data_IF_046650367096
#
_entry.id   IF_046650367096
#
_cell.length_a   1.000
_cell.length_b   1.000
_cell.length_c   1.000
_cell.angle_alpha   90.00
_cell.angle_beta   90.00
_cell.angle_gamma   90.00
#
_symmetry.space_group_name_H-M   'P 1'
#
loop_
_entity.id
_entity.type
_entity.pdbx_description
1 polymer ?
#
# COMPACT_ATOMS: atom_id res chain seq x y z
N UNK A 1 57.10 -65.92 -26.86
CA UNK A 1 56.69 -66.84 -28.15
C UNK A 1 56.78 -66.04 -28.92
N UNK A 2 58.18 -66.02 -29.81
CA UNK A 2 58.23 -66.39 -31.72
C UNK A 2 57.55 -64.92 -31.85
N UNK A 3 58.46 -63.54 -32.51
CA UNK A 3 59.63 -64.07 -33.42
C UNK A 3 58.99 -63.73 -34.48
N UNK A 4 59.85 -63.03 -35.93
CA UNK A 4 60.17 -62.98 -36.84
C UNK A 4 59.21 -61.93 -38.01
N UNK A 5 60.68 -60.98 -38.01
CA UNK A 5 61.24 -60.09 -39.04
C UNK A 5 60.73 -60.80 -40.32
N UNK A 6 61.03 -59.39 -41.44
CA UNK A 6 61.81 -59.29 -42.24
C UNK A 6 61.66 -58.09 -43.24
N UNK A 7 62.67 -57.85 -43.50
CA UNK A 7 62.85 -56.63 -44.88
C UNK A 7 63.40 -57.34 -45.94
N UNK A 8 64.04 -56.54 -46.80
CA UNK A 8 63.78 -55.39 -47.65
C UNK A 8 63.35 -55.20 -49.18
N UNK A 9 63.70 -53.98 -50.16
CA UNK A 9 63.83 -54.00 -51.15
C UNK A 9 62.75 -53.18 -52.01
N UNK A 10 63.21 -51.74 -52.23
CA UNK A 10 64.23 -51.50 -53.11
C UNK A 10 63.77 -50.53 -54.32
N UNK A 11 63.50 -49.13 -54.66
CA UNK A 11 64.12 -48.30 -55.36
C UNK A 11 62.66 -47.78 -56.70
N UNK A 12 62.97 -47.21 -57.20
CA UNK A 12 63.41 -45.75 -57.40
C UNK A 12 62.70 -44.75 -57.32
N UNK A 13 63.53 -43.00 -57.28
CA UNK A 13 63.21 -41.52 -57.83
C UNK A 13 62.23 -42.02 -58.97
N UNK A 14 61.27 -40.69 -58.71
CA UNK A 14 60.74 -40.03 -59.69
C UNK A 14 60.53 -38.31 -59.40
N UNK A 15 61.34 -37.45 -59.76
CA UNK A 15 61.00 -36.11 -59.80
C UNK A 15 59.45 -35.80 -59.99
N UNK A 16 58.71 -35.01 -59.60
CA UNK A 16 57.20 -34.70 -59.61
C UNK A 16 56.69 -33.31 -59.06
N UNK A 17 56.88 -32.24 -59.57
CA UNK A 17 56.56 -30.83 -59.38
C UNK A 17 56.10 -30.10 -57.93
N UNK A 18 56.67 -28.90 -57.60
CA UNK A 18 56.32 -28.03 -56.80
C UNK A 18 54.93 -27.76 -57.21
N UNK A 19 53.83 -27.73 -56.68
CA UNK A 19 52.62 -27.00 -56.58
C UNK A 19 52.63 -26.10 -54.94
N UNK A 20 52.41 -25.21 -55.55
CA UNK A 20 52.08 -23.67 -54.75
C UNK A 20 50.67 -24.22 -53.76
N UNK A 21 50.39 -24.90 -52.51
CA UNK A 21 49.43 -25.14 -51.52
C UNK A 21 49.32 -23.19 -51.25
N UNK A 22 47.96 -22.44 -51.22
CA UNK A 22 47.75 -21.57 -51.17
C UNK A 22 47.10 -22.21 -49.85
N UNK A 23 48.03 -21.56 -48.42
CA UNK A 23 47.25 -21.94 -47.25
C UNK A 23 46.30 -20.85 -46.91
N UNK A 24 45.26 -20.88 -47.16
CA UNK A 24 43.68 -20.08 -46.48
C UNK A 24 43.41 -20.23 -45.04
N UNK A 25 43.96 -19.20 -44.81
CA UNK A 25 43.94 -18.76 -43.02
C UNK A 25 42.66 -18.46 -43.14
N UNK A 26 41.50 -19.71 -42.19
CA UNK A 26 40.13 -19.70 -41.99
C UNK A 26 40.60 -18.98 -40.29
N UNK A 27 40.21 -17.68 -40.16
CA UNK A 27 40.34 -16.81 -39.01
C UNK A 27 38.94 -17.17 -38.85
N UNK A 28 38.93 -18.40 -37.33
CA UNK A 28 37.76 -18.53 -36.78
C UNK A 28 37.44 -17.00 -35.94
N UNK A 29 36.39 -16.46 -36.19
CA UNK A 29 35.98 -15.37 -35.60
C UNK A 29 35.21 -15.73 -34.53
N UNK A 30 35.77 -15.71 -32.82
CA UNK A 30 35.06 -16.32 -31.83
C UNK A 30 33.80 -15.13 -31.35
N UNK A 31 33.16 -15.16 -32.02
CA UNK A 31 31.80 -14.17 -31.26
C UNK A 31 31.74 -15.08 -29.96
N UNK A 32 32.46 -13.85 -28.77
CA UNK A 32 31.74 -13.62 -27.24
C UNK A 32 30.57 -13.06 -27.03
N UNK A 33 29.47 -14.05 -27.24
CA UNK A 33 28.18 -14.00 -26.78
C UNK A 33 28.29 -13.75 -25.42
N UNK A 34 28.71 -12.38 -25.29
CA UNK A 34 28.16 -11.86 -24.26
C UNK A 34 26.47 -12.31 -23.43
N UNK A 35 26.08 -13.35 -23.03
CA UNK A 35 25.33 -13.83 -22.26
C UNK A 35 24.80 -13.14 -20.78
N UNK A 36 24.38 -12.06 -21.25
CA UNK A 36 23.81 -11.34 -20.22
C UNK A 36 23.34 -11.74 -19.14
N UNK A 37 23.65 -12.24 -17.72
CA UNK A 37 23.08 -13.02 -16.51
C UNK A 37 21.53 -12.42 -16.43
N UNK A 38 20.62 -12.78 -16.24
CA UNK A 38 19.54 -11.75 -16.09
C UNK A 38 19.94 -11.33 -14.83
N UNK A 39 19.74 -10.04 -14.74
CA UNK A 39 19.74 -9.14 -13.24
C UNK A 39 18.57 -9.41 -12.69
N UNK A 40 18.68 -10.01 -11.36
CA UNK A 40 17.86 -10.59 -10.37
C UNK A 40 16.61 -9.18 -10.42
N UNK A 41 15.68 -9.40 -11.24
CA UNK A 41 14.94 -7.68 -11.44
C UNK A 41 14.60 -7.52 -9.74
N UNK A 42 14.96 -6.60 -9.12
CA UNK A 42 14.90 -5.64 -7.36
C UNK A 42 13.16 -6.35 -7.69
N UNK A 43 12.80 -7.06 -6.40
CA UNK A 43 11.78 -7.15 -5.80
C UNK A 43 11.15 -6.15 -4.89
N UNK A 44 10.07 -5.45 -4.65
CA UNK A 44 9.08 -4.50 -3.45
C UNK A 44 8.15 -5.27 -2.96
N UNK A 45 8.22 -5.77 -2.02
CA UNK A 45 7.17 -6.29 -1.15
C UNK A 45 6.65 -5.62 -0.53
N UNK A 46 5.13 -5.85 -0.95
CA UNK A 46 4.61 -4.97 0.34
C UNK A 46 3.74 -5.39 0.89
N UNK A 47 3.57 -5.06 2.32
CA UNK A 47 1.92 -5.72 3.12
C UNK A 47 1.07 -5.12 3.10
N UNK A 48 0.29 -5.29 2.45
CA UNK A 48 -1.09 -5.00 2.86
C UNK A 48 -2.19 -5.89 2.57
N UNK A 49 -3.30 -5.24 3.21
CA UNK A 49 -4.87 -5.86 3.49
C UNK A 49 -5.72 -6.53 2.10
N UNK A 50 -5.58 -7.80 2.62
CA UNK A 50 -6.60 -8.43 0.70
C UNK A 50 -8.24 -7.74 0.73
N UNK A 51 -9.07 -7.25 1.67
CA UNK A 51 -10.23 -6.49 1.87
C UNK A 51 -10.39 -5.70 2.57
N UNK A 52 -9.65 -4.53 2.38
CA UNK A 52 -9.63 -3.05 3.01
C UNK A 52 -9.77 -2.16 1.88
N UNK A 53 -10.75 -2.11 1.27
CA UNK A 53 -11.26 -1.00 0.29
C UNK A 53 -11.24 0.86 0.96
N UNK A 54 -11.14 1.50 0.96
CA UNK A 54 -10.61 1.48 -0.73
C UNK A 54 -9.36 1.77 -0.63
N UNK A 55 -8.52 1.54 0.29
CA UNK A 55 -6.79 1.43 0.26
C UNK A 55 -6.28 0.40 -0.28
N UNK A 56 -6.75 -0.83 0.20
CA UNK A 56 -5.83 -2.20 -0.72
C UNK A 56 -7.29 -3.45 -0.90
N UNK A 57 -6.90 -4.22 -1.86
CA UNK A 57 -7.49 -5.66 -1.76
C UNK A 57 -6.61 -6.71 -2.30
N UNK A 58 -6.60 -7.85 -2.27
CA UNK A 58 -6.07 -8.68 -3.49
C UNK A 58 -6.33 -8.54 -5.20
N UNK A 59 -7.23 -7.58 -5.15
CA UNK A 59 -7.39 -7.59 -6.89
C UNK A 59 -6.54 -6.24 -7.50
N UNK A 60 -5.89 -6.09 -6.21
CA UNK A 60 -5.15 -4.41 -6.41
C UNK A 60 -5.96 -3.10 -7.18
N UNK A 61 -6.84 -2.87 -6.38
CA UNK A 61 -8.20 -2.38 -7.07
C UNK A 61 -8.15 -1.22 -5.73
N UNK A 62 -7.44 -1.15 -4.77
CA UNK A 62 -7.43 0.42 -3.44
C UNK A 62 -6.38 1.45 -4.53
N UNK A 63 -6.72 2.09 -4.03
CA UNK A 63 -5.84 3.21 -4.15
C UNK A 63 -3.75 3.29 -3.30
N UNK A 64 -4.14 2.39 -2.64
CA UNK A 64 -2.75 2.01 -2.02
C UNK A 64 -2.04 1.34 -2.92
N UNK A 65 -2.62 0.34 -3.96
CA UNK A 65 -1.99 -0.60 -4.57
C UNK A 65 -1.52 -0.11 -5.92
N UNK A 66 -2.95 0.85 -6.26
CA UNK A 66 -2.31 1.90 -7.72
C UNK A 66 -0.82 2.81 -7.21
N UNK A 67 -0.48 3.44 -6.19
CA UNK A 67 0.55 4.22 -5.30
C UNK A 67 1.55 3.34 -5.34
N UNK A 68 1.31 2.12 -4.71
CA UNK A 68 2.53 1.12 -4.93
C UNK A 68 3.11 0.82 -5.90
N UNK A 69 2.03 0.48 -6.84
CA UNK A 69 2.49 0.24 -8.25
C UNK A 69 3.45 1.45 -9.56
N UNK A 70 3.10 2.73 -9.09
CA UNK A 70 3.81 3.78 -9.30
C UNK A 70 5.09 3.82 -8.59
N UNK A 71 5.25 3.45 -7.91
CA UNK A 71 6.58 3.57 -6.62
C UNK A 71 7.31 2.23 -7.34
N UNK A 72 6.94 0.67 -7.21
CA UNK A 72 7.19 -0.23 -7.88
C UNK A 72 8.34 -0.24 -9.19
N UNK A 73 7.55 0.67 -10.29
CA UNK A 73 7.60 0.39 -11.64
C UNK A 73 9.01 1.95 -11.69
N UNK A 74 8.49 3.04 -10.39
CA UNK A 74 9.58 3.85 -10.27
C UNK A 74 11.47 3.29 -10.50
N UNK A 75 10.90 2.30 -8.89
CA UNK A 75 12.27 1.67 -8.90
C UNK A 75 12.73 0.38 -9.76
N UNK A 76 11.91 0.33 -11.10
CA UNK A 76 12.47 -0.88 -11.86
C UNK A 76 12.26 -2.26 -10.99
N UNK A 77 11.09 -2.29 -10.33
CA UNK A 77 11.50 -3.55 -9.02
C UNK A 77 9.49 -4.08 -9.34
N UNK A 78 9.81 -5.45 -9.37
CA UNK A 78 8.59 -6.28 -9.17
C UNK A 78 8.21 -5.94 -8.12
N UNK A 79 6.52 -5.75 -7.95
CA UNK A 79 5.33 -5.90 -7.17
C UNK A 79 5.45 -7.27 -6.47
N UNK A 80 5.17 -7.52 -5.27
CA UNK A 80 4.50 -8.58 -4.74
C UNK A 80 3.92 -8.30 -3.34
N UNK A 81 2.93 -8.64 -2.75
CA UNK A 81 2.31 -8.59 -1.51
C UNK A 81 2.50 -9.72 -0.71
N UNK A 82 2.31 -9.45 -0.05
CA UNK A 82 1.97 -10.43 1.48
C UNK A 82 0.73 -9.38 2.27
N UNK A 83 -0.10 -10.60 2.08
CA UNK A 83 -1.58 -10.29 2.60
C UNK A 83 -1.59 -10.71 3.87
N UNK A 84 -2.22 -9.50 4.30
CA UNK A 84 -2.24 -9.69 6.20
C UNK A 84 -3.57 -8.95 7.13
N UNK A 85 -4.34 -9.24 7.73
CA UNK A 85 -5.43 -8.40 8.19
C UNK A 85 -4.94 -6.99 8.58
N UNK A 86 -5.35 -5.88 8.71
CA UNK A 86 -4.66 -4.64 9.08
C UNK A 86 -5.35 -4.59 10.59
N UNK A 87 -5.08 -5.90 11.18
CA UNK A 87 -5.81 -5.61 12.93
C UNK A 87 -4.37 -5.37 13.52
N UNK A 88 -4.80 -5.56 15.01
CA UNK A 88 -3.31 -5.08 15.87
C UNK A 88 -2.21 -6.38 15.72
N UNK A 89 -1.42 -5.95 15.57
CA UNK A 89 -0.26 -6.45 15.54
C UNK A 89 0.29 -6.56 14.39
N UNK A 90 -0.63 -6.45 12.89
CA UNK A 90 -0.10 -6.44 11.48
C UNK A 90 1.70 -5.71 11.66
N UNK A 91 1.60 -4.91 11.69
CA UNK A 91 3.28 -4.61 11.76
C UNK A 91 4.39 -5.54 12.07
N UNK A 92 4.20 -5.60 13.27
CA UNK A 92 4.88 -6.78 14.08
C UNK A 92 4.51 -7.85 13.31
N UNK A 93 4.31 -8.27 12.74
CA UNK A 93 3.75 -10.05 12.50
C UNK A 93 4.11 -10.48 10.62
N UNK A 94 4.38 -8.75 10.23
CA UNK A 94 4.70 -8.82 8.34
C UNK A 94 6.31 -7.80 8.36
N UNK A 95 6.07 -6.75 8.57
CA UNK A 95 7.16 -5.61 8.19
C UNK A 95 8.19 -6.23 9.15
N UNK A 96 8.21 -6.19 10.58
CA UNK A 96 9.58 -6.38 11.39
C UNK A 96 9.21 -8.19 11.45
N UNK A 97 8.35 -8.91 11.06
CA UNK A 97 8.73 -10.90 10.80
C UNK A 97 9.67 -10.62 9.58
N UNK A 98 9.89 -9.46 8.29
CA UNK A 98 10.53 -9.59 7.50
C UNK A 98 9.99 -10.15 6.09
N UNK A 99 8.74 -10.12 6.24
CA UNK A 99 7.44 -10.41 5.50
C UNK A 99 7.57 -9.81 4.35
N UNK A 100 7.85 -8.63 4.21
CA UNK A 100 7.10 -7.60 3.37
C UNK A 100 8.70 -6.46 3.62
N UNK A 101 8.98 -5.34 2.65
CA UNK A 101 9.52 -4.63 3.02
C UNK A 101 8.81 -2.81 3.12
N UNK A 102 7.88 -2.93 2.77
CA UNK A 102 7.23 -1.42 2.75
C UNK A 102 5.61 -1.99 2.97
N UNK A 103 4.88 -0.95 4.13
CA UNK A 103 3.34 -0.59 4.73
C UNK A 103 3.21 0.09 4.36
N UNK A 104 2.48 0.76 3.12
CA UNK A 104 1.53 1.69 3.09
C UNK A 104 0.30 2.60 4.13
N UNK A 105 -0.11 3.09 3.89
CA UNK A 105 -1.33 4.01 4.48
C UNK A 105 -0.81 4.00 6.58
N UNK A 106 0.64 3.96 6.89
CA UNK A 106 1.12 4.64 8.38
C UNK A 106 0.50 6.05 8.36
N UNK A 107 0.14 6.32 9.49
CA UNK A 107 0.35 7.67 10.27
C UNK A 107 2.14 7.65 9.86
N UNK A 108 1.87 9.33 10.00
CA UNK A 108 3.54 9.78 9.98
C UNK A 108 4.35 9.84 11.29
N UNK A 109 5.72 9.93 11.29
CA UNK A 109 5.97 9.67 12.98
C UNK A 109 5.35 8.46 13.71
N UNK A 110 5.28 7.25 13.22
CA UNK A 110 4.83 6.32 13.97
C UNK A 110 6.00 5.96 14.15
N UNK A 111 6.46 6.04 15.95
CA UNK A 111 7.82 5.05 16.52
C UNK A 111 8.31 4.14 15.96
N UNK A 112 6.90 2.73 15.84
CA UNK A 112 7.39 1.84 15.70
C UNK A 112 8.21 1.05 14.12
N UNK A 113 8.28 2.37 13.41
CA UNK A 113 8.78 2.59 12.04
C UNK A 113 9.51 3.48 11.37
N UNK A 114 10.11 3.40 10.19
CA UNK A 114 10.81 5.12 9.90
C UNK A 114 9.90 5.04 8.64
N UNK A 115 8.98 6.26 8.91
CA UNK A 115 7.83 6.47 7.71
C UNK A 115 9.15 7.76 6.69
N UNK A 116 7.99 7.79 5.41
CA UNK A 116 8.60 8.38 4.37
C UNK A 116 7.68 10.22 4.84
N UNK A 117 8.05 10.86 3.94
CA UNK A 117 7.33 12.29 3.83
C UNK A 117 5.99 11.51 3.68
N UNK A 118 5.05 12.70 4.49
CA UNK A 118 3.68 12.22 4.14
C UNK A 118 3.19 12.29 2.48
N UNK A 119 2.47 11.68 2.10
CA UNK A 119 1.79 11.72 0.99
C UNK A 119 0.46 11.90 0.49
N UNK A 120 -0.54 12.03 1.74
CA UNK A 120 -1.61 13.23 2.19
C UNK A 120 -1.78 13.28 3.26
N UNK A 121 -2.94 14.11 3.33
CA UNK A 121 -3.23 14.33 4.73
C UNK A 121 -5.24 14.22 5.05
N UNK A 122 -5.75 13.47 5.55
CA UNK A 122 -7.13 13.27 6.18
C UNK A 122 -7.73 13.30 7.48
N UNK A 123 -8.78 13.81 7.72
CA UNK A 123 -9.27 13.79 8.70
C UNK A 123 -10.53 12.40 8.89
N UNK A 124 -10.79 12.32 10.37
CA UNK A 124 -11.94 11.67 10.70
C UNK A 124 -13.36 12.61 10.20
N UNK A 125 -14.19 12.30 9.54
CA UNK A 125 -15.54 12.89 9.53
C UNK A 125 -16.78 12.59 10.38
N UNK A 126 -17.49 13.63 10.12
CA UNK A 126 -18.88 13.04 10.50
C UNK A 126 -19.83 12.45 9.25
N UNK A 127 -20.45 11.76 8.89
CA UNK A 127 -21.19 11.47 8.28
C UNK A 127 -22.44 11.05 8.27
N UNK A 128 -23.63 11.83 7.74
CA UNK A 128 -24.81 11.24 8.41
C UNK A 128 -25.39 11.49 6.77
N UNK A 129 -26.96 11.05 7.07
CA UNK A 129 -28.02 11.45 5.60
C UNK A 129 -28.22 13.08 5.18
N UNK A 130 -28.15 13.53 4.22
CA UNK A 130 -27.84 14.52 3.87
C UNK A 130 -29.16 15.73 4.27
N UNK A 131 -30.04 15.59 4.22
CA UNK A 131 -31.41 15.96 5.01
C UNK A 131 -31.34 15.90 6.76
N UNK A 132 -30.81 15.20 7.45
CA UNK A 132 -30.41 15.18 8.49
C UNK A 132 -29.50 16.33 9.15
N UNK A 133 -30.15 16.95 10.61
CA UNK A 133 -28.84 18.60 10.97
C UNK A 133 -27.63 18.01 10.89
N UNK A 134 -26.82 18.84 10.18
CA UNK A 134 -25.19 19.10 10.17
C UNK A 134 -24.54 18.86 11.62
N UNK A 135 -23.43 18.08 11.63
CA UNK A 135 -22.81 17.67 13.25
C UNK A 135 -21.28 17.49 12.73
N UNK A 136 -20.60 19.14 13.35
CA UNK A 136 -19.39 19.23 13.40
C UNK A 136 -18.41 19.21 14.34
N UNK A 137 -18.59 18.88 15.82
CA UNK A 137 -18.35 18.79 17.04
C UNK A 137 -18.77 17.54 17.72
N UNK A 138 -17.79 16.91 18.25
CA UNK A 138 -18.32 16.13 19.73
C UNK A 138 -18.58 17.08 21.00
N UNK A 139 -19.07 18.37 20.68
CA UNK A 139 -19.39 18.88 21.87
C UNK A 139 -21.05 19.29 21.63
N UNK A 140 -21.56 18.53 20.30
CA UNK A 140 -22.64 18.99 20.23
C UNK A 140 -23.81 18.12 20.59
N UNK A 141 -24.86 18.87 21.85
CA UNK A 141 -25.81 18.42 22.52
C UNK A 141 -26.92 16.97 21.94
N UNK A 142 -26.66 17.14 21.02
CA UNK A 142 -27.54 16.24 19.82
C UNK A 142 -27.12 14.59 20.00
N UNK A 143 -26.16 14.66 20.01
CA UNK A 143 -25.05 13.40 20.08
C UNK A 143 -25.45 12.52 21.02
N UNK A 144 -26.29 12.87 21.96
CA UNK A 144 -26.52 11.89 23.17
C UNK A 144 -28.06 11.38 22.94
N UNK A 145 -28.72 11.78 21.66
CA UNK A 145 -29.83 11.13 21.42
C UNK A 145 -29.75 10.51 19.95
N UNK A 146 -28.60 9.91 19.50
CA UNK A 146 -28.54 9.69 17.86
C UNK A 146 -27.83 8.18 18.33
N UNK A 147 -28.20 7.35 17.78
CA UNK A 147 -27.28 6.43 17.07
C UNK A 147 -26.37 6.55 16.51
N UNK A 148 -24.80 6.01 17.03
CA UNK A 148 -23.49 6.24 16.28
C UNK A 148 -22.71 5.08 16.11
N UNK A 149 -22.61 5.48 14.46
CA UNK A 149 -21.56 4.52 13.70
C UNK A 149 -19.67 4.65 14.43
N UNK A 150 -19.34 4.00 15.30
CA UNK A 150 -17.53 4.30 15.29
C UNK A 150 -16.78 3.00 14.68
N UNK A 151 -15.48 3.06 14.38
CA UNK A 151 -14.60 2.22 13.79
C UNK A 151 -14.44 1.75 15.51
N UNK A 152 -14.07 0.45 15.22
CA UNK A 152 -12.90 -0.35 16.11
C UNK A 152 -11.97 -0.60 16.26
N UNK A 153 -11.00 -0.91 16.92
CA UNK A 153 -9.03 -1.16 16.19
C UNK A 153 -9.05 -2.65 16.33
N UNK A 154 -9.53 -3.03 17.22
CA UNK A 154 -9.44 -4.10 18.28
C UNK A 154 -10.61 -4.76 19.05
N UNK A 155 -10.78 -6.05 19.72
CA UNK A 155 -11.44 -6.62 20.98
C UNK A 155 -10.71 -6.04 22.22
N UNK A 156 -9.51 -5.35 22.55
CA UNK A 156 -8.73 -5.36 23.95
C UNK A 156 -9.30 -3.64 24.36
N UNK A 157 -9.91 -2.93 23.59
CA UNK A 157 -10.49 -1.61 24.16
C UNK A 157 -9.74 -0.48 23.49
N UNK A 158 -8.70 -1.02 22.78
CA UNK A 158 -8.16 -0.02 21.70
C UNK A 158 -8.92 0.77 20.83
N UNK A 159 -9.48 1.74 21.30
CA UNK A 159 -10.76 2.41 20.49
C UNK A 159 -10.09 3.50 19.31
N UNK A 160 -10.82 3.47 18.27
CA UNK A 160 -10.60 5.00 17.43
C UNK A 160 -10.79 6.28 18.10
N UNK A 161 -9.77 6.63 17.47
CA UNK A 161 -10.17 8.12 18.24
C UNK A 161 -11.34 9.09 18.36
N UNK A 162 -12.29 8.81 17.42
CA UNK A 162 -13.97 9.09 18.01
C UNK A 162 -14.12 8.39 18.87
N UNK A 163 -14.51 7.31 18.95
CA UNK A 163 -14.63 6.39 19.97
C UNK A 163 -14.33 6.45 21.28
N UNK A 164 -13.00 7.16 21.35
CA UNK A 164 -12.33 7.69 22.72
C UNK A 164 -13.00 9.12 22.94
N UNK A 165 -13.40 10.06 22.28
CA UNK A 165 -13.72 10.87 22.44
C UNK A 165 -15.28 11.27 22.41
N UNK A 166 -15.64 10.11 22.31
CA UNK A 166 -17.46 10.12 22.31
C UNK A 166 -17.08 9.96 23.93
N UNK A 167 -16.89 8.75 24.26
CA UNK A 167 -16.45 7.72 25.99
C UNK A 167 -16.49 9.04 26.52
N UNK A 168 -15.32 9.54 26.44
CA UNK A 168 -14.81 10.89 27.64
C UNK A 168 -16.28 11.80 27.93
N UNK A 169 -17.26 11.95 26.82
CA UNK A 169 -18.21 12.94 26.91
C UNK A 169 -19.21 11.69 27.79
N UNK A 170 -18.94 10.42 28.30
CA UNK A 170 -20.38 10.03 28.42
C UNK A 170 -21.22 9.22 27.47
N UNK A 171 -20.94 9.51 26.16
CA UNK A 171 -22.24 8.83 25.07
C UNK A 171 -21.11 7.62 24.54
N UNK A 172 -21.64 6.61 25.52
CA UNK A 172 -22.00 5.41 25.36
C UNK A 172 -23.51 4.71 24.51
N UNK A 173 -24.39 5.01 25.91
CA UNK A 173 -25.83 4.42 25.55
C UNK A 173 -26.25 4.17 23.96
N UNK A 174 -25.81 4.69 23.08
CA UNK A 174 -26.18 4.43 21.63
C UNK A 174 -25.34 4.26 20.44
N UNK A 175 -23.84 3.81 20.73
CA UNK A 175 -22.36 3.53 19.89
C UNK A 175 -22.76 2.06 19.86
N UNK A 176 -22.96 2.22 17.89
CA UNK A 176 -22.52 0.51 17.23
C UNK A 176 -20.88 0.39 16.66
N UNK A 177 -20.27 -0.41 17.37
CA UNK A 177 -19.22 -0.39 16.74
C UNK A 177 -18.32 -1.63 15.31
N UNK A 178 -18.07 -0.87 14.98
CA UNK A 178 -18.06 -2.14 13.11
C UNK A 178 -16.80 -1.54 13.09
N UNK A 179 -15.95 -3.15 13.06
CA UNK A 179 -14.31 -3.29 13.32
C UNK A 179 -13.94 -2.53 11.80
N UNK A 180 -12.73 -1.94 11.81
CA UNK A 180 -11.97 -1.99 10.97
C UNK A 180 -11.72 -2.97 10.04
N UNK A 181 -11.29 -4.09 10.42
CA UNK A 181 -11.41 -4.97 9.45
C UNK A 181 -12.72 -5.88 9.61
N UNK A 182 -12.67 -6.91 8.75
CA UNK A 182 -14.01 -7.46 8.73
C UNK A 182 -13.93 -8.95 8.40
N UNK A 183 -15.33 -9.66 8.27
CA UNK A 183 -15.23 -10.86 7.80
C UNK A 183 -14.66 -10.64 5.88
N UNK A 184 -13.90 -11.91 5.95
CA UNK A 184 -13.16 -11.83 4.61
C UNK A 184 -13.70 -12.48 3.67
N UNK A 185 -14.98 -13.45 3.73
CA UNK A 185 -15.97 -13.97 2.93
C UNK A 185 -16.25 -12.71 2.31
N UNK A 186 -17.34 -11.38 3.18
CA UNK A 186 -18.04 -10.68 2.95
C UNK A 186 -16.97 -9.61 1.65
N UNK A 187 -18.00 -9.32 1.01
CA UNK A 187 -17.71 -7.67 -0.40
C UNK A 187 -17.35 -6.34 0.47
N UNK A 188 -15.93 -6.49 0.54
CA UNK A 188 -15.91 -4.43 1.40
C UNK A 188 -16.24 -4.35 2.84
N UNK A 189 -16.08 -5.27 3.33
CA UNK A 189 -16.54 -5.65 4.80
C UNK A 189 -16.65 -3.59 5.61
N UNK A 190 -15.44 -2.69 5.57
CA UNK A 190 -15.37 -1.46 6.23
C UNK A 190 -16.69 -0.81 5.54
N UNK A 191 -17.23 -0.92 4.33
CA UNK A 191 -18.64 -0.38 3.75
C UNK A 191 -19.57 -0.30 4.73
N UNK A 192 -19.86 -1.51 5.89
CA UNK A 192 -20.96 -1.80 6.51
C UNK A 192 -21.16 -0.29 7.26
N UNK A 193 -20.15 0.34 7.92
CA UNK A 193 -20.59 1.65 8.82
C UNK A 193 -21.03 2.59 7.83
N UNK A 194 -21.32 3.30 6.36
CA UNK A 194 -21.62 3.68 5.66
C UNK A 194 -22.97 3.53 5.12
N UNK A 195 -22.98 2.35 4.94
CA UNK A 195 -24.57 1.30 5.01
C UNK A 195 -25.60 1.95 5.94
N UNK A 196 -25.11 1.29 7.02
CA UNK A 196 -25.93 1.83 7.75
C UNK A 196 -26.42 2.97 8.16
N UNK A 197 -25.56 4.35 8.02
CA UNK A 197 -26.12 5.29 7.73
C UNK A 197 -26.78 5.41 6.82
N UNK A 198 -26.48 5.15 5.50
CA UNK A 198 -27.18 5.53 4.11
C UNK A 198 -29.35 4.65 4.76
N UNK A 199 -28.61 3.16 5.34
CA UNK A 199 -30.13 2.70 5.25
C UNK A 199 -31.20 3.18 7.05
N UNK A 200 -30.41 3.90 7.21
CA UNK A 200 -30.88 4.53 8.79
C UNK A 200 -31.18 3.82 9.95
N UNK A 201 -30.18 2.52 9.91
CA UNK A 201 -29.49 2.01 11.18
C UNK A 201 -29.05 3.05 11.80
N UNK A 202 -28.57 3.46 11.95
CA UNK A 202 -27.67 4.25 12.34
C UNK A 202 -27.93 5.93 12.25
N UNK A 203 -27.97 6.85 12.99
CA UNK A 203 -28.06 8.31 12.12
C UNK A 203 -27.11 9.09 11.81
N UNK A 204 -26.18 8.39 12.63
CA UNK A 204 -24.51 8.94 12.05
C UNK A 204 -23.45 8.11 12.28
N UNK A 205 -22.50 8.13 11.27
CA UNK A 205 -20.92 7.43 11.91
C UNK A 205 -19.90 8.63 11.89
N UNK A 206 -18.94 8.24 12.65
CA UNK A 206 -18.02 9.22 13.08
C UNK A 206 -16.80 8.04 12.37
N UNK A 207 -15.96 8.11 11.40
CA UNK A 207 -15.15 7.71 10.17
C UNK A 207 -13.69 7.95 9.81
N UNK A 208 -12.85 7.35 9.59
CA UNK A 208 -11.96 8.15 8.37
C UNK A 208 -12.23 7.86 7.25
N UNK A 209 -11.80 9.72 6.78
CA UNK A 209 -12.34 10.73 5.60
C UNK A 209 -12.24 9.63 3.98
N UNK A 210 -11.16 9.08 3.84
CA UNK A 210 -10.88 8.03 2.87
C UNK A 210 -11.82 7.27 2.49
N UNK A 211 -12.20 6.22 3.80
CA UNK A 211 -13.61 5.35 3.78
C UNK A 211 -14.63 6.22 3.92
N UNK A 212 -14.84 6.86 4.24
CA UNK A 212 -16.65 7.69 3.95
C UNK A 212 -16.20 8.26 3.01
N UNK A 213 -15.50 9.07 2.16
CA UNK A 213 -15.48 9.46 0.82
C UNK A 213 -15.86 8.53 -0.37
N UNK A 214 -15.03 7.22 -0.26
CA UNK A 214 -15.33 6.30 -1.17
C UNK A 214 -16.55 5.55 -1.36
N UNK A 215 -17.10 5.32 -0.29
CA UNK A 215 -18.51 4.24 0.50
C UNK A 215 -19.15 5.24 0.20
N UNK A 216 -19.60 6.76 0.56
CA UNK A 216 -20.30 7.75 0.49
C UNK A 216 -21.05 8.06 -1.18
N UNK A 217 -20.03 7.93 -1.73
CA UNK A 217 -19.90 8.14 -3.28
C UNK A 217 -20.64 6.79 -4.08
N UNK A 218 -20.74 5.93 -3.45
CA UNK A 218 -21.21 4.79 -3.88
C UNK A 218 -22.95 4.88 -3.33
N UNK A 219 -23.63 5.49 -2.56
CA UNK A 219 -24.64 4.86 -1.88
C UNK A 219 -25.97 5.70 -2.44
N UNK A 220 -26.95 4.76 -2.67
CA UNK A 220 -28.18 5.67 -3.41
C UNK A 220 -28.69 7.21 -2.92
N UNK A 221 -28.44 7.07 -1.59
CA UNK A 221 -28.83 7.89 -0.63
C UNK A 221 -27.64 9.02 -0.47
N UNK A 222 -28.14 10.31 -0.72
CA UNK A 222 -26.83 11.17 -0.34
C UNK A 222 -26.76 11.47 0.90
N UNK A 223 -25.56 11.39 1.03
CA UNK A 223 -24.78 11.57 2.25
C UNK A 223 -23.91 12.63 2.51
N UNK A 224 -23.65 13.40 3.51
CA UNK A 224 -23.02 14.27 3.96
C UNK A 224 -21.45 14.29 4.51
N UNK A 225 -20.66 14.51 5.01
CA UNK A 225 -19.77 14.41 5.06
C UNK A 225 -18.83 15.63 5.88
N UNK A 226 -18.88 16.12 7.09
CA UNK A 226 -18.39 16.97 7.36
C UNK A 226 -17.31 16.57 8.14
N UNK A 227 -15.90 17.47 8.41
CA UNK A 227 -14.60 17.20 9.23
C UNK A 227 -15.18 17.48 10.35
N UNK A 228 -14.47 16.75 11.41
CA UNK A 228 -14.66 16.41 12.85
C UNK A 228 -13.96 17.82 13.43
N UNK A 229 -14.28 18.76 14.18
CA UNK A 229 -13.91 20.16 14.87
C UNK A 229 -13.92 19.91 16.35
N UNK A 230 -13.15 20.15 17.05
CA UNK A 230 -11.42 20.40 16.80
C UNK A 230 -10.76 19.22 16.32
N UNK A 231 -9.82 19.63 15.40
CA UNK A 231 -9.15 18.78 14.92
C UNK A 231 -8.03 17.86 15.99
N UNK A 232 -7.87 18.54 17.18
CA UNK A 232 -7.55 17.66 18.07
C UNK A 232 -8.20 17.76 19.46
N UNK A 233 -8.81 16.69 19.61
CA UNK A 233 -9.71 16.59 21.27
C UNK A 233 -8.74 16.51 22.40
N UNK A 234 -9.21 17.39 23.27
CA UNK A 234 -8.53 17.51 24.48
C UNK A 234 -6.65 17.58 24.15
N UNK A 235 -5.77 17.28 24.83
CA UNK A 235 -4.33 17.37 24.85
C UNK A 235 -3.82 16.83 23.86
N UNK A 236 -4.51 15.51 23.51
CA UNK A 236 -3.37 14.46 22.60
C UNK A 236 -4.76 13.02 21.93
N UNK A 237 -5.64 14.05 21.48
CA UNK A 237 -6.26 13.37 20.75
C UNK A 237 -6.58 13.49 19.36
N UNK A 238 -5.79 13.28 18.28
CA UNK A 238 -5.74 14.05 17.32
C UNK A 238 -6.63 13.05 16.43
N UNK A 239 -7.40 14.13 15.43
CA UNK A 239 -9.32 13.74 14.59
C UNK A 239 -8.04 13.99 13.10
N UNK A 240 -6.87 14.42 12.65
CA UNK A 240 -6.24 14.29 11.64
C UNK A 240 -4.96 13.96 11.91
N UNK A 241 -4.31 13.50 10.37
CA UNK A 241 -3.29 12.39 10.45
C UNK A 241 -2.72 12.69 8.75
N UNK A 242 -1.29 13.31 9.05
CA UNK A 242 -0.37 12.70 8.46
C UNK A 242 -0.37 11.51 7.52
N UNK A 243 -0.51 10.69 6.83
CA UNK A 243 0.07 9.57 5.87
C UNK A 243 0.94 9.56 5.28
N UNK A 244 1.98 8.41 5.58
CA UNK A 244 2.56 8.11 5.02
C UNK A 244 3.11 6.56 5.00
N UNK A 245 4.27 6.06 4.09
CA UNK A 245 4.79 4.90 3.92
C UNK A 245 5.98 4.33 4.80
N UNK A 246 5.55 3.26 5.53
CA UNK A 246 6.46 2.98 6.14
C UNK A 246 7.66 1.64 6.13
N UNK A 247 9.14 1.84 6.33
CA UNK A 247 9.60 0.60 6.37
C UNK A 247 10.05 0.18 7.33
N UNK A 248 11.12 -0.70 7.59
CA UNK A 248 11.96 -0.91 8.92
C UNK A 248 12.94 -0.07 9.29
N UNK A 249 13.22 0.45 10.66
CA UNK A 249 14.12 1.24 10.78
C UNK A 249 15.63 1.54 10.26
N UNK A 250 15.76 0.06 9.80
CA UNK A 250 17.32 -0.15 9.22
C UNK A 250 17.41 0.46 7.63
N UNK A 251 15.65 0.35 7.39
CA UNK A 251 15.78 0.49 5.21
C UNK A 251 16.00 1.67 5.13
N UNK A 252 16.77 2.29 5.92
CA UNK A 252 16.65 4.39 5.09
C UNK A 252 16.95 4.62 3.76
N UNK A 253 17.75 3.19 3.02
CA UNK A 253 17.91 3.65 1.58
C UNK A 253 16.58 3.35 0.75
N UNK A 254 15.74 2.17 0.84
CA UNK A 254 14.33 1.88 0.31
C UNK A 254 13.63 3.41 0.91
N UNK A 255 13.72 3.37 2.13
CA UNK A 255 12.76 4.64 2.31
C UNK A 255 13.21 6.15 1.90
N UNK A 256 14.13 6.33 1.35
CA UNK A 256 14.46 7.82 0.57
C UNK A 256 14.31 7.44 -0.94
N UNK A 257 14.03 5.79 -1.51
CA UNK A 257 14.21 5.56 -2.75
C UNK A 257 12.61 6.14 -3.00
N UNK A 258 11.51 5.20 -1.97
CA UNK A 258 10.13 5.92 -2.02
C UNK A 258 9.79 7.16 -1.54
N UNK A 259 10.49 8.09 -0.57
CA UNK A 259 10.56 9.52 -0.94
C UNK A 259 10.36 10.69 -1.87
N UNK A 260 11.76 9.80 -2.74
CA UNK A 260 12.06 10.24 -4.17
C UNK A 260 11.20 9.91 -5.15
N UNK A 261 10.68 8.95 -5.03
CA UNK A 261 9.37 8.67 -5.83
C UNK A 261 8.10 9.11 -5.94
N UNK A 262 7.50 9.26 -4.26
CA UNK A 262 6.29 9.81 -3.89
C UNK A 262 6.73 11.05 -4.43
N UNK A 263 7.54 12.19 -4.12
CA UNK A 263 7.64 14.05 -4.79
C UNK A 263 7.68 13.82 -6.28
N UNK A 264 8.14 12.86 -6.72
CA UNK A 264 8.02 12.63 -8.25
C UNK A 264 6.72 12.79 -8.68
N UNK A 265 6.18 11.49 -8.59
CA UNK A 265 5.31 11.34 -9.00
C UNK A 265 3.71 11.80 -8.28
N UNK A 266 3.78 12.90 -7.54
CA UNK A 266 3.19 13.86 -6.64
C UNK A 266 1.87 14.27 -7.23
N UNK A 267 1.90 14.32 -8.76
CA UNK A 267 0.76 14.96 -9.34
C UNK A 267 -0.29 13.38 -9.99
N UNK A 268 0.38 12.07 -10.56
CA UNK A 268 -0.48 11.08 -10.70
C UNK A 268 -0.48 10.65 -9.14
N UNK A 269 -0.34 10.51 -8.18
CA UNK A 269 -0.69 9.99 -6.95
C UNK A 269 -2.27 11.03 -6.26
N UNK A 270 -2.18 12.04 -6.65
CA UNK A 270 -2.52 13.58 -6.06
C UNK A 270 -3.95 12.78 -6.89
N UNK A 271 -4.36 12.67 -8.39
CA UNK A 271 -5.20 12.26 -9.07
C UNK A 271 -5.80 11.11 -8.99
N UNK A 272 -4.61 9.99 -8.47
CA UNK A 272 -5.49 8.50 -8.00
C UNK A 272 -6.22 9.06 -6.35
N UNK A 273 -5.60 9.45 -5.76
CA UNK A 273 -6.43 9.92 -4.45
C UNK A 273 -8.06 10.96 -4.81
N UNK A 274 -7.92 11.59 -5.73
CA UNK A 274 -8.99 12.64 -5.53
C UNK A 274 -10.11 11.29 -6.66
N UNK A 275 -9.90 10.85 -7.36
CA UNK A 275 -10.78 9.33 -8.06
C UNK A 275 -11.51 8.80 -7.31
N UNK A 276 -10.79 8.33 -5.84
CA UNK A 276 -11.42 7.54 -5.05
C UNK A 276 -11.85 8.71 -3.70
N UNK A 277 -12.51 10.12 -4.26
CA UNK A 277 -13.02 10.90 -3.44
C UNK A 277 -12.64 11.13 -1.58
N UNK A 278 -11.24 10.96 -1.89
CA UNK A 278 -10.63 11.58 -0.35
C UNK A 278 -10.79 12.54 -0.42
N UNK A 279 -11.40 13.35 1.04
CA UNK A 279 -11.48 14.08 1.53
C UNK A 279 -10.01 14.94 2.01
N UNK A 280 -9.02 15.83 1.32
CA UNK A 280 -7.98 16.31 1.66
C UNK A 280 -8.12 17.62 2.19
N UNK A 281 -7.26 17.32 3.00
CA UNK A 281 -6.98 19.09 3.59
C UNK A 281 -5.81 19.64 3.28
N UNK A 282 -4.88 19.21 2.53
CA UNK A 282 -3.61 20.12 1.90
C UNK A 282 -3.54 21.18 1.45
N UNK A 283 -5.19 20.68 0.56
CA UNK A 283 -4.96 21.46 -0.26
C UNK A 283 -5.80 22.99 -0.45
N UNK A 284 -5.77 22.96 0.99
CA UNK A 284 -6.38 24.79 1.40
C UNK A 284 -5.25 24.99 1.92
N UNK A 285 -4.41 26.02 1.57
CA UNK A 285 -3.60 26.61 1.72
C UNK A 285 -2.18 26.08 2.69
N UNK A 286 -1.65 25.40 1.58
CA UNK A 286 -0.07 25.97 1.81
C UNK A 286 0.74 27.02 1.92
N UNK A 287 1.57 27.45 2.95
CA UNK A 287 2.08 28.79 2.59
C UNK A 287 3.31 28.70 1.28
#
# INVERSE_FOLDING_TARGET
MYSGCLEPIGGPARRGRMRSRHFVATICVLTLSLVAAPANARELRVCADPNNMPFSNASGAGFENKIVGIIARELGATLSYTWWAQHRGFIRNTLKAGLCDLVPGTPANLEILRTTAPYYRSSYVFVTRKEAPEVSSFNDPRLRGLRIGVQLIGDDGANSPPAQALGRRGIVGHLTGFPVYGDYSAPNPPARIIEAVASGEIDMAVVWGPLAGYFAARQKVALRMTPVEPRIDGPQLPMIYDISMGVRHEDDVLRGEVDAALAKHRAEINAILAQYGLPRLDTAGAP
#
